data_IF_047685812421
#
_entry.id   IF_047685812421
#
_cell.length_a   1.000
_cell.length_b   1.000
_cell.length_c   1.000
_cell.angle_alpha   90.00
_cell.angle_beta   90.00
_cell.angle_gamma   90.00
#
_symmetry.space_group_name_H-M   'P 1'
#
loop_
_entity.id
_entity.type
_entity.pdbx_description
1 polymer ?
#
# COMPACT_ATOMS: atom_id res chain seq x y z
N UNK A 1 -19.33 1.06 -11.46
CA UNK A 1 -18.53 2.43 -10.95
C UNK A 1 -16.81 2.44 -10.73
N UNK A 2 -16.32 2.82 -11.98
CA UNK A 2 -14.99 3.12 -11.99
C UNK A 2 -14.58 3.45 -13.48
N UNK A 3 -15.70 3.96 -14.37
CA UNK A 3 -15.06 5.00 -15.38
C UNK A 3 -15.43 6.03 -15.64
N UNK A 4 -16.70 6.72 -14.67
CA UNK A 4 -17.41 7.72 -14.46
C UNK A 4 -16.20 8.43 -14.38
N UNK A 5 -15.24 8.49 -13.04
CA UNK A 5 -15.04 9.44 -12.39
C UNK A 5 -13.57 10.21 -12.92
N UNK A 6 -13.21 9.83 -14.44
CA UNK A 6 -12.20 10.46 -15.09
C UNK A 6 -12.71 11.64 -15.83
N UNK A 7 -13.98 11.61 -15.94
CA UNK A 7 -14.87 12.85 -16.76
C UNK A 7 -14.82 14.03 -16.09
N UNK A 8 -15.28 13.72 -14.47
CA UNK A 8 -15.29 14.89 -14.06
C UNK A 8 -14.41 15.53 -13.72
N UNK A 9 -13.50 16.24 -14.28
CA UNK A 9 -11.80 16.68 -13.92
C UNK A 9 -12.63 18.03 -12.43
N UNK A 10 -13.56 18.20 -12.85
CA UNK A 10 -14.42 19.66 -12.14
C UNK A 10 -14.83 19.41 -10.69
N UNK A 11 -14.63 18.20 -10.11
CA UNK A 11 -15.27 17.81 -8.74
C UNK A 11 -13.94 17.84 -7.63
N UNK A 12 -14.70 18.35 -6.87
CA UNK A 12 -14.16 18.51 -5.22
C UNK A 12 -13.03 17.29 -5.30
N UNK A 13 -13.72 15.78 -5.30
CA UNK A 13 -13.37 14.50 -4.90
C UNK A 13 -11.62 14.18 -5.81
N UNK A 14 -11.32 14.87 -7.13
CA UNK A 14 -10.17 14.63 -7.95
C UNK A 14 -8.85 13.80 -7.06
N UNK A 15 -8.64 15.23 -5.85
CA UNK A 15 -7.22 15.03 -5.03
C UNK A 15 -7.41 13.92 -4.84
N UNK A 16 -8.42 13.60 -3.61
CA UNK A 16 -8.76 12.88 -2.68
C UNK A 16 -8.14 11.10 -3.48
N UNK A 17 -8.91 11.06 -4.55
CA UNK A 17 -8.81 9.81 -5.28
C UNK A 17 -7.04 9.67 -6.07
N UNK A 18 -6.68 10.77 -6.46
CA UNK A 18 -5.54 10.80 -6.60
C UNK A 18 -4.36 9.89 -5.65
N UNK A 19 -4.74 10.52 -4.70
CA UNK A 19 -4.10 10.74 -3.35
C UNK A 19 -3.96 8.95 -3.11
N UNK A 20 -5.28 8.38 -2.76
CA UNK A 20 -5.30 7.11 -2.52
C UNK A 20 -5.04 6.22 -3.34
N UNK A 21 -5.12 6.35 -4.54
CA UNK A 21 -4.35 5.65 -5.69
C UNK A 21 -2.58 6.12 -5.69
N UNK A 22 -2.12 6.74 -5.27
CA UNK A 22 -0.97 6.44 -4.96
C UNK A 22 -0.50 5.88 -3.69
N UNK A 23 -0.95 6.06 -2.72
CA UNK A 23 -0.83 5.56 -1.44
C UNK A 23 -1.06 3.90 -1.75
N UNK A 24 -2.26 3.63 -2.76
CA UNK A 24 -2.17 1.94 -3.50
C UNK A 24 -1.03 1.74 -3.89
N UNK A 25 -0.41 2.54 -5.13
CA UNK A 25 0.30 2.19 -5.67
C UNK A 25 2.13 1.55 -4.96
N UNK A 26 1.72 2.72 -3.66
CA UNK A 26 3.14 2.30 -3.04
C UNK A 26 3.45 1.07 -2.13
N UNK A 27 2.06 0.44 -2.35
CA UNK A 27 2.29 -0.77 -1.34
C UNK A 27 2.58 -1.91 -2.62
N UNK A 28 2.46 -1.50 -3.55
CA UNK A 28 2.75 -2.90 -4.90
C UNK A 28 3.93 -2.26 -5.30
N UNK A 29 4.72 -1.19 -5.13
CA UNK A 29 5.97 -0.85 -4.94
C UNK A 29 6.78 -1.52 -3.53
N UNK A 30 6.30 -1.49 -2.59
CA UNK A 30 7.05 -1.98 -1.34
C UNK A 30 6.97 -3.69 -1.87
N UNK A 31 6.00 -4.16 -2.16
CA UNK A 31 6.25 -5.52 -2.09
C UNK A 31 6.97 -5.90 -3.70
N UNK A 32 7.01 -5.12 -4.72
CA UNK A 32 8.07 -5.70 -5.47
C UNK A 32 9.96 -5.41 -5.12
N UNK A 33 10.23 -3.61 -5.09
CA UNK A 33 11.24 -3.39 -4.50
C UNK A 33 11.94 -4.30 -3.29
N UNK A 34 11.16 -4.22 -2.11
CA UNK A 34 11.50 -5.06 -0.96
C UNK A 34 10.58 -6.17 -0.97
N UNK A 35 9.88 -6.75 -0.53
CA UNK A 35 9.38 -7.99 0.12
C UNK A 35 9.97 -9.34 -1.16
N UNK A 36 10.00 -8.88 -2.27
CA UNK A 36 11.04 -10.13 -3.26
C UNK A 36 12.12 -10.19 -3.21
N UNK A 37 13.09 -9.29 -3.18
CA UNK A 37 13.99 -9.35 -2.56
C UNK A 37 14.76 -9.77 -1.60
N UNK A 38 13.57 -9.55 -0.36
CA UNK A 38 14.00 -9.93 0.84
C UNK A 38 13.65 -11.63 1.04
N UNK A 39 12.16 -12.09 0.13
CA UNK A 39 12.01 -13.19 0.01
C UNK A 39 13.11 -14.37 -0.72
N UNK A 40 13.81 -14.23 -1.99
CA UNK A 40 14.76 -14.47 -2.27
C UNK A 40 15.57 -14.29 -1.45
N UNK A 41 16.12 -13.63 -0.76
CA UNK A 41 17.80 -14.16 -0.02
C UNK A 41 17.24 -15.63 0.79
N UNK A 42 16.15 -15.12 1.56
CA UNK A 42 15.40 -16.44 2.37
C UNK A 42 15.16 -17.90 1.82
N UNK A 43 15.13 -17.78 0.02
CA UNK A 43 14.91 -19.07 -0.39
C UNK A 43 16.33 -19.60 -1.10
N UNK A 44 17.05 -18.94 -0.27
CA UNK A 44 18.19 -19.43 -0.89
C UNK A 44 19.48 -20.09 0.56
N UNK A 45 18.93 -19.19 1.81
CA UNK A 45 19.16 -19.66 3.04
C UNK A 45 19.16 -21.26 3.45
N UNK A 46 20.10 -22.11 3.40
CA UNK A 46 19.95 -23.38 4.01
C UNK A 46 20.24 -23.56 5.46
N UNK A 47 19.01 -23.92 6.15
CA UNK A 47 18.64 -24.27 7.28
C UNK A 47 20.04 -24.81 8.34
N UNK A 48 20.69 -25.56 7.77
CA UNK A 48 21.86 -26.38 8.17
C UNK A 48 23.04 -25.52 8.33
N UNK A 49 22.78 -24.48 7.58
CA UNK A 49 24.39 -23.16 7.59
C UNK A 49 24.57 -22.96 8.80
N UNK A 50 25.85 -22.84 9.32
CA UNK A 50 26.01 -22.38 10.39
C UNK A 50 25.73 -20.26 10.17
N UNK A 51 24.53 -19.77 11.55
CA UNK A 51 24.24 -18.59 11.50
C UNK A 51 23.15 -18.50 10.99
N UNK A 52 22.29 -19.51 10.04
CA UNK A 52 20.98 -19.52 9.64
C UNK A 52 19.78 -19.14 10.51
N UNK A 53 20.18 -19.36 12.00
CA UNK A 53 18.54 -18.83 12.83
C UNK A 53 19.25 -17.12 12.84
N UNK A 54 20.56 -16.54 12.90
CA UNK A 54 20.61 -15.29 13.13
C UNK A 54 20.24 -14.74 11.74
N UNK A 55 20.17 -15.54 10.68
CA UNK A 55 19.54 -14.94 9.02
C UNK A 55 18.23 -15.01 8.89
N UNK A 56 17.42 -15.67 9.79
CA UNK A 56 16.42 -16.33 9.89
C UNK A 56 15.46 -14.69 11.02
N UNK A 57 16.13 -14.25 12.21
CA UNK A 57 15.81 -13.74 12.26
C UNK A 57 16.03 -12.43 12.36
N UNK A 58 17.29 -11.67 11.39
CA UNK A 58 17.02 -10.50 11.00
C UNK A 58 15.97 -10.39 9.51
N UNK A 59 15.47 -11.49 8.72
CA UNK A 59 14.53 -11.71 7.90
C UNK A 59 13.23 -11.38 8.50
N UNK A 60 12.87 -11.86 9.58
CA UNK A 60 11.62 -11.56 10.64
C UNK A 60 11.11 -10.56 11.01
N UNK A 61 12.47 -10.04 11.56
CA UNK A 61 12.34 -8.80 12.06
C UNK A 61 12.02 -7.59 10.48
N UNK A 62 12.82 -7.20 9.82
CA UNK A 62 13.06 -6.98 8.47
C UNK A 62 11.62 -6.75 7.86
N UNK A 63 11.13 -8.09 7.48
CA UNK A 63 9.53 -8.71 6.70
C UNK A 63 8.92 -8.30 7.63
N UNK A 64 8.61 -7.95 9.45
CA UNK A 64 7.40 -7.69 9.79
C UNK A 64 7.30 -6.39 10.11
N UNK A 65 8.56 -5.17 10.05
CA UNK A 65 8.56 -3.68 9.89
C UNK A 65 7.76 -3.26 8.67
N UNK A 66 8.69 -3.78 7.39
CA UNK A 66 7.75 -3.61 5.90
C UNK A 66 6.09 -3.92 5.83
N UNK A 67 5.92 -5.35 6.75
CA UNK A 67 4.58 -5.17 6.45
C UNK A 67 3.81 -4.42 7.35
N UNK A 68 4.32 -4.02 8.25
CA UNK A 68 3.25 -3.01 9.42
C UNK A 68 3.18 -1.36 8.52
N UNK A 69 4.59 -1.37 7.71
CA UNK A 69 4.43 0.30 6.66
C UNK A 69 3.07 -0.59 5.77
N UNK A 70 3.23 -1.28 5.37
CA UNK A 70 2.15 -1.41 4.36
C UNK A 70 0.96 -1.58 4.38
N UNK A 71 0.30 -2.37 5.97
CA UNK A 71 -0.81 -2.12 6.52
C UNK A 71 -1.03 -0.24 6.73
N UNK A 72 0.04 0.11 7.05
CA UNK A 72 -0.67 1.24 7.04
C UNK A 72 -0.77 2.67 6.25
N UNK A 73 -0.02 1.89 4.71
CA UNK A 73 -0.22 2.54 3.40
C UNK A 73 -1.44 2.46 3.31
N UNK A 74 -1.88 1.36 3.51
CA UNK A 74 -3.33 0.31 3.01
C UNK A 74 -4.38 0.96 3.75
N UNK A 75 -4.57 1.25 4.92
CA UNK A 75 -5.54 1.97 5.68
C UNK A 75 -5.38 3.05 5.52
N UNK A 76 -4.07 3.98 5.52
CA UNK A 76 -4.51 5.49 5.12
C UNK A 76 -5.02 5.41 3.42
N UNK A 77 -4.93 4.52 2.04
CA UNK A 77 -5.30 4.76 1.38
C UNK A 77 -6.55 4.59 1.58
N UNK A 78 -7.45 3.75 2.19
CA UNK A 78 -8.89 3.76 2.52
C UNK A 78 -9.58 3.99 2.92
N UNK A 79 -8.82 4.95 4.18
CA UNK A 79 -9.37 6.52 4.75
C UNK A 79 -9.96 7.36 3.60
N UNK A 80 -8.19 7.36 3.04
CA UNK A 80 -8.36 8.85 1.96
C UNK A 80 -9.81 9.18 0.88
N UNK A 81 -9.32 7.42 0.09
CA UNK A 81 -10.46 6.99 -0.47
C UNK A 81 -12.12 7.34 -0.02
N UNK A 82 -12.03 6.75 1.23
CA UNK A 82 -13.61 6.75 2.26
C UNK A 82 -13.84 8.06 1.79
N UNK A 83 -12.95 9.01 2.75
CA UNK A 83 -13.19 10.67 2.76
C UNK A 83 -13.72 11.86 0.89
N UNK A 84 -12.61 10.93 0.30
CA UNK A 84 -13.07 11.48 -1.18
C UNK A 84 -14.45 11.45 -1.74
N UNK A 85 -15.06 9.91 -1.73
CA UNK A 85 -15.93 9.75 -1.96
C UNK A 85 -17.22 10.29 -1.16
N UNK A 86 -17.34 10.54 -0.09
CA UNK A 86 -18.05 11.23 0.88
C UNK A 86 -18.14 12.95 0.34
N UNK A 87 -17.15 13.12 0.44
CA UNK A 87 -17.27 14.40 -0.12
C UNK A 87 -17.99 15.06 -1.60
N UNK A 88 -17.30 13.84 -2.61
CA UNK A 88 -18.25 14.33 -3.95
C UNK A 88 -19.71 14.00 -3.48
N UNK A 89 -20.39 12.70 -2.47
CA UNK A 89 -21.78 12.78 -2.27
C UNK A 89 -22.27 14.12 -1.57
N UNK A 90 -21.86 14.85 -0.80
CA UNK A 90 -21.72 16.02 -0.04
C UNK A 90 -22.01 17.00 -1.08
N UNK A 91 -21.01 17.50 -1.96
CA UNK A 91 -21.15 18.32 -2.98
C UNK A 91 -22.30 18.31 -3.90
N UNK A 92 -22.86 16.65 -4.45
CA UNK A 92 -23.80 16.98 -4.91
C UNK A 92 -25.20 16.73 -4.81
N UNK A 93 -25.19 16.91 -2.67
CA UNK A 93 -26.63 16.69 -2.68
C UNK A 93 -26.67 18.59 -2.34
N UNK A 94 -26.12 19.51 -2.77
CA UNK A 94 -26.24 20.89 -2.01
C UNK A 94 -26.01 21.83 -3.30
N UNK A 95 -25.66 21.29 -4.40
CA UNK A 95 -26.39 21.55 -5.86
C UNK A 95 -27.29 21.08 -6.52
#
# INVERSE_FOLDING_TARGET
>A
MGVSAVLDWRASGSAWALAGALLYLSTIVLTVAYHVPLNNRLALLQPSEPGAEASWQRYLHDWTTANHFRAVLALASAVVLTVGTVMNIVDESEG
#
